data_IF_838647853723
#
_entry.id   IF_838647853723
#
_cell.length_a   1.000
_cell.length_b   1.000
_cell.length_c   1.000
_cell.angle_alpha   90.00
_cell.angle_beta   90.00
_cell.angle_gamma   90.00
#
_symmetry.space_group_name_H-M   'P 1'
#
loop_
_entity.id
_entity.type
_entity.pdbx_description
1 polymer ?
#
# COMPACT_ATOMS: atom_id res chain seq x y z
N UNK A 1 -17.11 7.74 10.78
CA UNK A 1 -16.22 8.02 9.37
C UNK A 1 -14.53 8.01 10.01
N UNK A 2 -13.65 7.48 9.46
CA UNK A 2 -12.09 7.59 10.10
C UNK A 2 -12.09 8.48 8.75
N UNK A 3 -11.37 9.59 9.32
CA UNK A 3 -10.79 10.80 9.16
C UNK A 3 -9.66 11.44 10.02
N UNK A 4 -7.96 10.74 9.68
CA UNK A 4 -6.90 11.79 10.22
C UNK A 4 -6.08 12.08 8.93
N UNK A 5 -5.51 12.68 8.96
CA UNK A 5 -4.86 13.67 7.93
C UNK A 5 -3.41 13.32 7.88
N UNK A 6 -2.68 12.26 7.36
CA UNK A 6 -1.34 12.41 7.69
C UNK A 6 -0.96 11.52 6.23
N UNK A 7 -0.96 12.13 5.29
CA UNK A 7 -0.74 11.66 3.75
C UNK A 7 -1.09 10.00 3.86
N UNK A 8 -0.40 8.93 4.43
CA UNK A 8 -0.68 7.44 3.94
C UNK A 8 -0.81 6.32 4.87
N UNK A 9 -2.18 7.01 5.98
CA UNK A 9 -2.29 6.10 6.75
C UNK A 9 -4.18 6.16 6.65
N UNK A 10 -4.70 4.76 6.11
CA UNK A 10 -5.79 4.46 6.51
C UNK A 10 -6.20 3.58 7.48
N UNK A 11 -6.81 4.33 8.49
CA UNK A 11 -7.81 3.85 9.75
C UNK A 11 -8.99 3.25 9.61
N UNK A 12 -8.74 1.98 10.11
CA UNK A 12 -9.96 1.02 9.89
C UNK A 12 -10.36 0.62 11.65
N UNK A 13 -11.82 1.05 11.57
CA UNK A 13 -12.48 0.61 12.22
C UNK A 13 -12.34 -0.97 12.95
N UNK A 14 -12.07 -1.73 13.68
CA UNK A 14 -12.68 -3.11 14.07
C UNK A 14 -12.72 -3.00 15.68
N UNK A 15 -13.58 -4.24 16.34
CA UNK A 15 -14.04 -4.83 17.40
C UNK A 15 -13.21 -4.54 18.60
N UNK A 16 -11.34 -4.38 18.04
CA UNK A 16 -10.58 -4.57 19.07
C UNK A 16 -9.98 -2.87 18.97
N UNK A 17 -10.05 -1.97 18.01
CA UNK A 17 -9.42 -0.68 18.30
C UNK A 17 -9.67 -0.16 16.79
N UNK A 18 -8.76 0.36 16.58
CA UNK A 18 -8.35 1.47 15.36
C UNK A 18 -6.90 0.21 14.47
N UNK A 19 -6.78 -0.38 13.60
CA UNK A 19 -5.79 -0.72 13.00
C UNK A 19 -5.23 0.25 11.88
N UNK A 20 -4.09 0.79 11.91
CA UNK A 20 -3.29 1.39 11.17
C UNK A 20 -2.72 0.99 9.81
N UNK A 21 -3.52 1.04 8.69
CA UNK A 21 -2.95 0.47 7.81
C UNK A 21 -1.95 1.49 6.64
N UNK A 22 -0.54 1.03 6.30
CA UNK A 22 -0.16 1.86 6.00
C UNK A 22 -0.50 1.90 4.46
N UNK A 23 -0.37 2.68 3.76
CA UNK A 23 -0.80 3.02 2.48
C UNK A 23 0.66 2.89 1.46
N UNK A 24 1.05 2.24 0.44
CA UNK A 24 2.06 1.61 -0.29
C UNK A 24 2.95 0.73 0.98
N UNK A 25 2.39 0.43 1.68
CA UNK A 25 3.02 -0.80 2.59
C UNK A 25 2.92 -2.24 2.12
N UNK A 26 2.98 -2.70 0.95
CA UNK A 26 2.47 -3.89 0.24
C UNK A 26 3.09 -4.98 1.24
N UNK A 27 3.96 -4.94 1.84
CA UNK A 27 4.87 -6.11 2.61
C UNK A 27 4.61 -6.05 3.63
N UNK A 28 3.90 -5.02 4.42
CA UNK A 28 3.61 -5.36 5.96
C UNK A 28 4.89 -5.32 6.68
N UNK A 29 5.51 -4.72 5.90
CA UNK A 29 6.99 -4.23 6.89
C UNK A 29 7.31 -3.03 8.18
N UNK A 30 6.55 -2.50 8.13
CA UNK A 30 6.13 -0.96 8.65
C UNK A 30 7.18 0.37 8.12
N UNK A 31 7.09 -0.15 6.24
CA UNK A 31 7.70 0.86 5.67
C UNK A 31 7.29 1.36 4.24
N UNK A 32 7.75 2.10 3.84
CA UNK A 32 7.19 2.41 2.42
C UNK A 32 8.56 2.44 1.38
N UNK A 33 8.97 1.42 0.71
CA UNK A 33 10.45 1.54 0.27
C UNK A 33 10.19 1.17 -1.33
N UNK A 34 11.51 1.09 -1.59
CA UNK A 34 11.75 0.12 -3.18
C UNK A 34 10.88 -0.95 -3.10
N UNK A 35 11.18 -1.98 -2.13
CA UNK A 35 10.40 -3.13 -2.69
C UNK A 35 9.26 -3.32 -2.33
N UNK A 36 8.44 -2.29 -1.67
CA UNK A 36 7.22 -2.41 -2.38
C UNK A 36 6.50 -1.75 -3.42
N UNK A 37 7.17 -0.78 -3.81
CA UNK A 37 7.30 -0.53 -5.82
C UNK A 37 7.73 -1.80 -6.61
N UNK A 38 8.83 -2.61 -6.26
CA UNK A 38 9.54 -4.06 -6.97
C UNK A 38 7.92 -4.92 -6.79
N UNK A 39 7.22 -5.05 -5.58
CA UNK A 39 6.45 -6.09 -5.32
C UNK A 39 4.95 -6.44 -5.98
N UNK A 40 4.57 -4.84 -5.95
CA UNK A 40 3.57 -4.13 -6.62
C UNK A 40 3.85 -4.55 -8.79
N UNK A 41 4.85 -4.40 -9.29
CA UNK A 41 5.58 -4.56 -10.69
C UNK A 41 5.37 -6.29 -10.26
N UNK A 42 5.81 -6.91 -9.40
CA UNK A 42 5.95 -8.67 -9.54
C UNK A 42 4.03 -8.95 -9.65
N UNK A 43 3.18 -8.44 -8.95
CA UNK A 43 1.81 -8.68 -8.16
C UNK A 43 1.17 -8.48 -9.86
N UNK A 44 1.92 -7.47 -10.71
CA UNK A 44 0.69 -7.02 -11.89
C UNK A 44 1.78 -7.92 -12.76
N UNK A 45 2.59 -8.42 -12.80
CA UNK A 45 3.27 -9.18 -13.88
C UNK A 45 3.43 -10.99 -13.77
N UNK A 46 1.76 -11.16 -12.66
CA UNK A 46 1.80 -12.61 -12.32
C UNK A 46 2.35 -13.45 -11.39
N UNK A 47 3.36 -12.67 -11.16
CA UNK A 47 4.38 -13.48 -9.68
C UNK A 47 3.82 -13.44 -8.21
N UNK A 48 2.89 -13.79 -7.45
CA UNK A 48 2.60 -13.79 -6.34
C UNK A 48 3.16 -13.95 -5.40
N UNK A 49 3.36 -13.33 -4.41
CA UNK A 49 4.06 -13.56 -3.37
C UNK A 49 3.04 -13.46 -2.09
N UNK A 50 3.60 -14.46 -1.26
CA UNK A 50 2.60 -14.47 0.01
C UNK A 50 2.10 -13.91 1.03
N UNK A 51 2.70 -12.17 0.82
CA UNK A 51 2.99 -11.31 1.85
C UNK A 51 2.37 -10.33 1.19
N UNK A 52 2.03 -10.29 -0.29
CA UNK A 52 1.45 -8.53 -0.81
C UNK A 52 -0.24 -8.37 -0.24
N UNK A 53 -0.11 -7.49 0.34
CA UNK A 53 -1.03 -6.72 0.98
C UNK A 53 -1.60 -5.71 -0.56
N UNK A 54 -3.07 -6.42 -1.23
CA UNK A 54 -3.41 -5.71 -1.87
C UNK A 54 -4.29 -4.54 -1.83
N UNK A 55 -4.34 -4.28 -0.47
CA UNK A 55 -4.91 -3.15 0.10
C UNK A 55 -4.69 -2.02 0.08
N UNK A 56 -3.06 -1.91 -0.03
CA UNK A 56 -2.42 -1.32 0.47
C UNK A 56 -1.41 -0.66 -1.37
N UNK A 57 -1.73 -1.65 -2.17
CA UNK A 57 -1.19 -1.26 -3.26
C UNK A 57 -1.99 -0.04 -4.34
N UNK A 58 -3.05 0.43 -4.17
CA UNK A 58 -3.56 1.50 -4.93
C UNK A 58 -3.22 2.91 -4.40
N UNK A 59 -1.83 2.86 -4.20
CA UNK A 59 -0.85 3.68 -3.49
C UNK A 59 -1.02 5.61 -4.29
N UNK A 60 -1.53 5.81 -5.64
CA UNK A 60 -2.04 6.96 -6.17
C UNK A 60 -3.40 7.50 -5.98
N UNK A 61 -4.48 6.01 -5.50
CA UNK A 61 -6.09 6.29 -5.09
C UNK A 61 -6.46 6.32 -6.54
N UNK A 62 -6.21 5.80 -7.91
CA UNK A 62 -7.29 5.62 -8.68
C UNK A 62 -7.96 4.77 -8.86
N UNK A 63 -8.22 3.63 -7.94
CA UNK A 63 -8.65 2.07 -7.97
C UNK A 63 -8.30 1.64 -8.98
N UNK A 64 -7.08 1.84 -9.26
CA UNK A 64 -6.53 0.72 -10.00
C UNK A 64 -5.09 0.47 -9.38
N UNK A 65 -4.54 -1.09 -9.40
CA UNK A 65 -3.56 -1.09 -9.06
C UNK A 65 -2.27 -1.42 -10.07
N UNK A 66 -1.56 -0.51 -10.68
CA UNK A 66 -0.80 -0.82 -11.62
C UNK A 66 0.36 -0.24 -11.46
N UNK A 67 1.51 -0.26 -12.85
CA UNK A 67 2.74 0.49 -12.30
C UNK A 67 3.04 1.64 -12.11
N UNK A 68 1.92 2.08 -12.27
CA UNK A 68 1.71 3.76 -11.55
C UNK A 68 1.29 3.85 -10.18
N UNK A 69 1.09 3.05 -9.42
CA UNK A 69 1.46 2.98 -7.77
C UNK A 69 2.73 3.04 -7.57
N UNK A 70 3.36 2.01 -8.08
CA UNK A 70 5.11 1.96 -8.11
C UNK A 70 6.11 2.85 -8.20
N UNK A 71 5.62 3.56 -9.30
CA UNK A 71 6.33 4.73 -9.50
C UNK A 71 5.77 5.83 -8.62
N UNK A 72 4.33 6.14 -8.32
CA UNK A 72 4.43 7.45 -7.20
C UNK A 72 4.79 6.89 -5.85
N UNK A 73 4.72 5.38 -5.30
CA UNK A 73 5.81 5.23 -4.12
C UNK A 73 7.35 5.67 -4.58
N UNK A 74 8.09 5.66 -6.09
CA UNK A 74 9.34 5.38 -6.08
C UNK A 74 9.79 7.40 -5.83
N UNK A 75 8.64 7.75 -5.86
CA UNK A 75 8.65 9.60 -6.16
C UNK A 75 8.70 9.90 -4.78
N UNK A 76 7.78 9.50 -3.76
CA UNK A 76 7.66 9.73 -2.51
C UNK A 76 8.82 9.51 -1.30
N UNK A 77 10.04 8.60 -1.94
CA UNK A 77 10.45 8.12 -1.24
C UNK A 77 12.34 8.79 -1.02
#
# INVERSE_FOLDING_TARGET
MPTLNSAHYTVFKNSNGYSNTLLGDVNNDGKIDRKDAVLILKNISGITSDNFSAENADYNGDGVVNSLDAIAIMKSI
#
